data_IF_992838797719
#
_entry.id   IF_992838797719
#
_cell.length_a   1.000
_cell.length_b   1.000
_cell.length_c   1.000
_cell.angle_alpha   90.00
_cell.angle_beta   90.00
_cell.angle_gamma   90.00
#
_symmetry.space_group_name_H-M   'P 1'
#
loop_
_entity.id
_entity.type
_entity.pdbx_description
1 polymer ?
#
# COMPACT_ATOMS: atom_id res chain seq x y z
N UNK A 1 -21.50 -9.01 -8.02
CA UNK A 1 -20.53 -9.19 -7.18
C UNK A 1 -20.59 -7.54 -6.30
N UNK A 2 -20.16 -7.80 -5.08
CA UNK A 2 -20.66 -7.06 -3.84
C UNK A 2 -19.34 -5.79 -4.43
N UNK A 3 -20.22 -4.76 -5.01
CA UNK A 3 -18.94 -3.45 -4.66
C UNK A 3 -18.50 -3.35 -3.30
N UNK A 4 -17.53 -3.45 -3.27
CA UNK A 4 -17.32 -2.70 -1.42
C UNK A 4 -17.18 -1.59 -1.29
N UNK A 5 -18.00 -1.28 -1.29
CA UNK A 5 -18.81 0.35 -0.57
C UNK A 5 -17.35 1.00 -0.24
N UNK A 6 -16.86 2.42 -0.76
CA UNK A 6 -16.19 3.26 -0.34
C UNK A 6 -17.19 3.53 1.24
N UNK A 7 -16.15 2.85 2.56
CA UNK A 7 -16.61 3.31 3.78
C UNK A 7 -16.03 4.61 3.98
N UNK A 8 -16.98 5.32 4.01
CA UNK A 8 -16.61 6.73 4.37
C UNK A 8 -16.00 6.43 5.92
N UNK A 9 -14.80 6.13 6.28
CA UNK A 9 -14.34 5.72 7.46
C UNK A 9 -14.58 7.39 7.98
N UNK A 10 -15.50 7.55 9.16
CA UNK A 10 -15.48 8.78 9.94
C UNK A 10 -14.83 8.65 11.60
N UNK A 11 -13.86 7.79 10.74
CA UNK A 11 -12.78 7.41 12.10
C UNK A 11 -11.66 8.32 11.98
N UNK A 12 -11.28 9.57 13.06
CA UNK A 12 -10.35 10.14 12.87
C UNK A 12 -9.30 9.54 13.69
N UNK A 13 -8.37 8.99 12.82
CA UNK A 13 -7.32 8.49 13.47
C UNK A 13 -6.12 9.96 13.33
N UNK A 14 -4.91 9.36 14.57
CA UNK A 14 -3.72 10.25 14.69
C UNK A 14 -3.06 10.75 12.97
N UNK A 15 -2.95 12.50 12.61
CA UNK A 15 -2.05 12.59 11.72
C UNK A 15 -0.81 11.97 11.63
N UNK A 16 -0.19 11.92 12.61
CA UNK A 16 1.38 10.93 12.76
C UNK A 16 0.97 9.66 11.53
N UNK A 17 -0.04 8.71 12.45
CA UNK A 17 -0.08 7.32 12.47
C UNK A 17 -0.35 7.42 10.45
N UNK A 18 -1.21 8.82 9.77
CA UNK A 18 -1.56 8.71 8.51
C UNK A 18 -0.67 9.02 7.50
N UNK A 19 0.42 9.81 8.08
CA UNK A 19 1.52 10.18 7.72
C UNK A 19 2.68 8.89 7.28
N UNK A 20 2.78 8.60 8.72
CA UNK A 20 3.55 7.25 8.12
C UNK A 20 2.96 6.33 7.41
N UNK A 21 1.68 5.90 7.27
CA UNK A 21 1.18 4.76 6.63
C UNK A 21 1.53 5.43 5.09
N UNK A 22 1.07 6.69 4.79
CA UNK A 22 1.29 7.12 3.26
C UNK A 22 2.56 7.02 2.68
N UNK A 23 3.92 7.66 3.80
CA UNK A 23 5.44 7.38 3.50
C UNK A 23 5.62 6.55 3.36
N UNK A 24 5.44 4.57 3.80
CA UNK A 24 5.74 4.23 3.26
C UNK A 24 4.98 3.57 2.16
N UNK A 25 4.35 3.77 1.78
CA UNK A 25 3.88 3.42 0.05
C UNK A 25 4.52 4.87 -1.10
N UNK A 26 4.43 5.73 -0.57
CA UNK A 26 5.09 6.79 -1.60
C UNK A 26 6.83 6.80 -1.62
N UNK A 27 6.94 6.09 -0.88
CA UNK A 27 8.62 5.70 -0.93
C UNK A 27 9.07 4.36 -0.91
N UNK A 28 7.97 3.81 -1.92
CA UNK A 28 7.82 2.29 -1.96
C UNK A 28 9.39 1.36 -2.35
N UNK A 29 9.74 2.27 -3.36
CA UNK A 29 11.19 1.42 -3.33
C UNK A 29 12.44 1.70 -2.45
N UNK A 30 12.27 2.26 -1.73
CA UNK A 30 13.21 2.95 -0.54
C UNK A 30 12.91 1.77 0.84
N UNK A 31 11.68 1.08 1.01
CA UNK A 31 10.91 1.15 2.31
C UNK A 31 10.95 -0.72 1.84
N UNK A 32 10.28 -1.03 0.81
CA UNK A 32 10.03 -2.54 0.02
C UNK A 32 11.21 -2.96 -0.72
N UNK A 33 11.34 -4.39 -0.72
CA UNK A 33 12.49 -5.14 -1.27
C UNK A 33 11.97 -6.38 -1.53
N UNK A 34 11.75 -6.39 -3.41
CA UNK A 34 10.57 -7.72 -3.58
C UNK A 34 9.42 -8.35 -3.08
N UNK A 35 8.45 -7.04 -2.93
CA UNK A 35 7.66 -6.74 -2.07
C UNK A 35 7.58 -7.18 -0.94
N UNK A 36 8.56 -6.94 0.56
CA UNK A 36 8.33 -7.14 1.58
C UNK A 36 9.10 -5.73 1.87
N UNK A 37 8.71 -5.78 3.11
CA UNK A 37 9.42 -4.90 4.25
C UNK A 37 10.77 -5.02 4.36
N UNK A 38 11.88 -4.00 3.93
CA UNK A 38 12.94 -4.07 4.14
C UNK A 38 13.21 -3.51 6.18
N UNK A 39 14.53 -3.83 6.32
CA UNK A 39 14.77 -3.62 7.59
C UNK A 39 14.35 -1.70 8.09
N UNK A 40 14.76 -0.83 7.16
CA UNK A 40 14.29 0.32 7.49
C UNK A 40 12.85 0.58 7.22
N UNK A 41 12.02 -0.07 6.29
CA UNK A 41 10.64 -0.07 6.11
C UNK A 41 10.09 -0.76 7.46
N UNK A 42 10.63 -1.76 7.99
CA UNK A 42 10.12 -1.92 9.15
C UNK A 42 10.52 -1.14 10.43
N UNK A 43 11.03 -0.58 10.30
CA UNK A 43 11.38 0.53 11.56
C UNK A 43 10.25 1.58 11.55
N UNK A 44 10.05 1.75 10.65
CA UNK A 44 8.63 2.92 9.83
C UNK A 44 7.43 2.58 10.32
N UNK A 45 7.41 1.15 9.74
CA UNK A 45 6.35 0.20 9.95
C UNK A 45 5.75 0.05 11.62
N UNK A 46 6.68 -0.29 12.51
CA UNK A 46 6.62 -0.89 13.77
C UNK A 46 6.40 0.85 14.59
N UNK A 47 6.79 1.59 14.33
CA UNK A 47 6.59 3.11 14.67
C UNK A 47 4.97 3.68 14.59
N UNK A 48 4.65 3.48 13.22
CA UNK A 48 3.08 3.74 12.83
C UNK A 48 2.21 2.65 13.45
N UNK A 49 2.81 1.52 13.86
CA UNK A 49 2.07 0.07 14.80
C UNK A 49 2.07 0.21 15.73
N UNK A 50 2.91 1.02 16.55
CA UNK A 50 2.48 1.34 17.80
C UNK A 50 1.43 2.30 18.21
N UNK A 51 1.62 3.48 17.21
CA UNK A 51 0.62 4.14 17.27
C UNK A 51 -0.40 4.21 17.05
N UNK A 52 -0.92 3.24 16.06
CA UNK A 52 -2.08 2.75 15.70
C UNK A 52 -2.78 1.77 16.71
N UNK A 53 -1.80 0.88 17.46
CA UNK A 53 -2.21 0.09 18.52
C UNK A 53 -2.68 0.37 19.76
N UNK A 54 -2.06 1.86 19.66
CA UNK A 54 -2.35 2.46 21.07
C UNK A 54 -3.97 3.27 21.09
N UNK A 55 -4.12 3.85 20.23
CA UNK A 55 -5.27 4.43 19.59
C UNK A 55 -6.06 3.83 18.99
N UNK A 56 -6.02 2.41 18.67
CA UNK A 56 -6.89 1.95 18.05
C UNK A 56 -6.63 0.24 18.20
N UNK A 57 -7.07 -0.31 19.26
CA UNK A 57 -6.20 -1.75 19.85
C UNK A 57 -7.24 -2.88 19.17
N UNK A 58 -8.08 -2.34 18.04
CA UNK A 58 -8.82 -3.35 17.47
C UNK A 58 -7.72 -4.11 16.30
N UNK A 59 -7.11 -3.17 15.87
CA UNK A 59 -5.80 -3.45 14.56
C UNK A 59 -4.59 -4.56 15.07
N UNK A 60 -4.57 -4.88 16.40
CA UNK A 60 -3.49 -5.40 17.04
C UNK A 60 -3.28 -6.67 16.15
N UNK A 61 -4.88 -7.66 16.13
CA UNK A 61 -4.80 -8.54 14.85
C UNK A 61 -4.02 -8.39 13.28
N UNK A 62 -4.20 -7.63 12.91
CA UNK A 62 -3.84 -7.07 11.53
C UNK A 62 -1.91 -6.98 11.32
N UNK A 63 -1.80 -5.74 12.70
CA UNK A 63 -0.63 -5.72 12.92
C UNK A 63 0.06 -6.98 13.13
N UNK A 64 -0.64 -7.53 14.05
CA UNK A 64 0.68 -9.35 14.04
C UNK A 64 0.96 -10.16 13.27
N UNK A 65 0.04 -9.42 12.22
CA UNK A 65 -0.26 -10.36 10.64
C UNK A 65 0.98 -9.84 9.98
N UNK A 66 1.33 -8.28 9.48
CA UNK A 66 2.31 -7.79 8.87
C UNK A 66 3.56 -8.20 9.66
N UNK A 67 3.69 -7.97 10.80
CA UNK A 67 4.90 -8.79 11.93
C UNK A 67 5.82 -10.04 11.25
N UNK A 68 4.31 -10.77 11.31
CA UNK A 68 4.75 -12.26 10.76
C UNK A 68 5.20 -12.44 9.48
N UNK A 69 4.55 -11.43 8.42
CA UNK A 69 4.33 -12.11 6.95
C UNK A 69 4.42 -10.65 6.44
N UNK A 70 5.40 -9.48 6.36
CA UNK A 70 5.37 -8.14 6.15
C UNK A 70 5.32 -8.03 4.68
N UNK A 71 4.94 -8.69 4.19
CA UNK A 71 4.07 -8.28 2.92
C UNK A 71 3.30 -6.78 2.39
N UNK A 72 4.08 -6.78 1.48
CA UNK A 72 2.92 -5.19 0.49
C UNK A 72 1.70 -5.56 0.75
N UNK A 73 1.13 -6.87 0.30
CA UNK A 73 -0.08 -6.97 0.30
C UNK A 73 -0.98 -6.73 1.94
N UNK A 74 0.25 -7.01 2.83
CA UNK A 74 -0.73 -7.38 4.13
C UNK A 74 -0.51 -5.77 4.77
N UNK A 75 0.75 -5.07 4.16
CA UNK A 75 0.85 -3.66 4.46
C UNK A 75 -0.17 -2.55 4.25
N UNK A 76 -0.46 -3.15 2.68
CA UNK A 76 -1.40 -2.47 1.97
C UNK A 76 -3.03 -2.74 2.81
N UNK A 77 -3.58 -3.59 3.49
CA UNK A 77 -4.70 -3.92 3.85
C UNK A 77 -4.98 -3.13 5.04
N UNK A 78 -3.87 -2.95 5.50
CA UNK A 78 -3.89 -1.81 7.13
C UNK A 78 -4.13 -0.23 6.54
N UNK A 79 -3.13 0.24 5.55
CA UNK A 79 -3.05 1.51 5.21
C UNK A 79 -4.29 1.98 4.19
N UNK A 80 -4.94 0.88 3.39
CA UNK A 80 -6.51 1.45 2.93
C UNK A 80 -7.54 1.39 4.38
N UNK A 81 -7.44 1.03 5.19
CA UNK A 81 -7.81 1.31 6.66
C UNK A 81 -8.10 2.86 6.84
N UNK A 82 -6.68 3.07 7.00
CA UNK A 82 -6.36 4.46 7.54
C UNK A 82 -6.91 5.34 6.82
N UNK A 83 -6.30 5.60 5.35
CA UNK A 83 -6.06 6.75 4.37
C UNK A 83 -7.88 6.29 3.47
N UNK A 84 -8.23 7.80 3.63
CA UNK A 84 -9.56 8.05 2.78
C UNK A 84 -9.07 8.30 1.29
N UNK A 85 -8.29 7.36 0.68
CA UNK A 85 -7.77 7.59 -0.81
C UNK A 85 -7.44 6.24 -1.27
N UNK A 86 -7.22 6.15 -2.56
CA UNK A 86 -6.84 5.48 -3.41
C UNK A 86 -5.11 4.82 -2.79
N UNK A 87 -5.06 4.05 -2.13
CA UNK A 87 -3.85 3.17 -1.62
C UNK A 87 -3.30 2.66 -2.95
N UNK A 88 -3.84 2.21 -4.01
CA UNK A 88 -3.08 1.38 -5.04
C UNK A 88 -2.68 2.12 -6.44
N UNK A 89 -3.79 3.38 -6.63
CA UNK A 89 -3.29 4.74 -7.53
C UNK A 89 -1.90 5.58 -6.67
N UNK A 90 -1.86 5.70 -5.23
CA UNK A 90 -0.42 6.32 -4.66
C UNK A 90 0.75 5.21 -5.08
N UNK A 91 0.24 4.07 -4.88
CA UNK A 91 1.37 2.89 -5.07
C UNK A 91 2.01 3.35 -6.46
N UNK A 92 0.97 3.23 -7.77
CA UNK A 92 1.41 3.22 -9.11
C UNK A 92 1.91 4.60 -8.95
N UNK A 93 2.00 5.57 -8.83
CA UNK A 93 2.71 6.37 -8.72
C UNK A 93 3.79 6.71 -8.20
N UNK A 94 4.01 5.83 -7.13
CA UNK A 94 5.30 5.67 -6.49
C UNK A 94 6.60 4.82 -7.52
N UNK A 95 5.56 3.79 -8.28
CA UNK A 95 6.42 3.23 -8.86
C UNK A 95 7.04 3.62 -10.20
N UNK A 96 6.20 4.53 -10.95
CA UNK A 96 6.28 4.83 -12.33
C UNK A 96 7.11 6.39 -11.92
N UNK A 97 7.12 6.82 -11.18
CA UNK A 97 7.91 8.16 -10.37
C UNK A 97 7.09 9.29 -11.17
N UNK A 98 7.66 10.69 -10.98
CA UNK A 98 6.86 11.97 -11.84
C UNK A 98 7.09 12.10 -13.09
N UNK A 99 7.45 11.39 -13.55
CA UNK A 99 8.02 11.33 -15.16
C UNK A 99 7.26 9.81 -15.99
N UNK A 100 6.07 9.33 -15.59
CA UNK A 100 4.95 8.30 -15.90
C UNK A 100 4.79 9.08 -17.33
N UNK A 101 5.94 8.74 -18.56
CA UNK A 101 6.07 8.49 -20.14
C UNK A 101 5.29 7.15 -20.08
N UNK A 102 4.26 7.75 -20.49
CA UNK A 102 3.23 7.10 -21.08
C UNK A 102 3.65 6.34 -22.60
N UNK A 103 3.92 4.66 -22.14
CA UNK A 103 5.61 4.39 -22.92
C UNK A 103 4.59 4.60 -24.47
N UNK A 104 4.86 5.22 -25.63
CA UNK A 104 4.56 5.08 -26.81
C UNK A 104 6.21 4.47 -27.01
N UNK A 105 5.93 2.54 -27.35
CA UNK A 105 6.35 1.33 -27.85
C UNK A 105 7.98 1.21 -26.74
N UNK A 106 8.14 -0.24 -26.44
CA UNK A 106 8.87 -1.12 -26.80
C UNK A 106 9.06 -1.84 -24.96
N UNK A 107 8.13 -2.33 -24.59
CA UNK A 107 8.18 -3.20 -23.50
C UNK A 107 8.60 -4.45 -23.26
N UNK A 108 9.83 -4.29 -23.12
CA UNK A 108 11.13 -5.73 -23.40
C UNK A 108 11.20 -5.79 -22.07
N UNK A 109 11.74 -5.27 -20.78
CA UNK A 109 12.62 -5.07 -19.59
C UNK A 109 11.88 -5.76 -18.70
N UNK A 110 10.85 -4.90 -18.24
CA UNK A 110 9.57 -5.05 -16.68
C UNK A 110 8.45 -6.48 -17.29
N UNK A 111 8.53 -6.73 -18.03
CA UNK A 111 7.45 -7.86 -17.94
C UNK A 111 7.27 -9.15 -17.01
N UNK A 112 8.16 -9.60 -16.01
CA UNK A 112 8.43 -10.09 -15.02
C UNK A 112 8.05 -9.87 -13.91
N UNK A 113 7.30 -8.42 -13.22
CA UNK A 113 6.71 -8.41 -11.90
C UNK A 113 5.31 -8.70 -11.71
N UNK A 114 5.27 -9.46 -11.07
CA UNK A 114 3.49 -9.95 -10.48
C UNK A 114 3.06 -8.84 -10.04
N UNK A 115 3.64 -7.43 -9.88
CA UNK A 115 3.22 -6.45 -9.70
C UNK A 115 1.83 -5.79 -11.20
N UNK A 116 2.20 -5.92 -11.89
CA UNK A 116 2.29 -5.61 -13.64
C UNK A 116 0.69 -6.51 -13.77
N UNK A 117 0.93 -7.85 -13.17
CA UNK A 117 -0.30 -8.97 -13.71
C UNK A 117 -1.27 -9.06 -12.82
N UNK A 118 -0.94 -7.79 -11.33
CA UNK A 118 -2.09 -7.57 -10.18
C UNK A 118 -2.89 -6.55 -10.81
N UNK A 119 -2.15 -5.53 -11.04
CA UNK A 119 -2.47 -3.91 -11.93
C UNK A 119 -3.33 -4.21 -12.77
N UNK A 120 -2.87 -5.61 -13.99
CA UNK A 120 -3.66 -5.40 -15.07
C UNK A 120 -4.73 -6.26 -14.67
N UNK A 121 -4.58 -7.07 -13.97
CA UNK A 121 -6.15 -8.06 -13.73
C UNK A 121 -7.29 -7.07 -12.71
N UNK A 122 -6.68 -5.88 -12.76
CA UNK A 122 -7.85 -4.87 -11.72
C UNK A 122 -8.12 -4.23 -12.86
N UNK A 123 -7.47 -3.71 -14.06
CA UNK A 123 -8.24 -2.61 -15.20
C UNK A 123 -9.09 -3.65 -16.12
N UNK A 124 -8.40 -5.12 -16.36
CA UNK A 124 -9.41 -5.90 -17.21
C UNK A 124 -10.95 -6.11 -16.45
N UNK A 125 -11.52 -5.47 -15.89
CA UNK A 125 -13.16 -5.60 -15.06
C UNK A 125 -13.09 -4.47 -15.05
N UNK A 126 -12.55 -3.16 -15.64
CA UNK A 126 -13.44 -1.92 -15.94
C UNK A 126 -13.93 -1.55 -17.20
N UNK A 127 -13.75 -2.54 -18.25
CA UNK A 127 -14.20 -2.63 -19.34
C UNK A 127 -15.54 -3.38 -19.47
N UNK A 128 -15.93 -3.98 -18.61
CA UNK A 128 -17.35 -4.89 -18.68
C UNK A 128 -18.48 -4.06 -17.60
#
# INVERSE_FOLDING_TARGET
>A
MKFRSKKENSRSYGLDVKVLARRLIECYSIYFSRDMLNSEGRKVFEEMARMLVYEHPEYKKLVKRVRRKPTLDNVLRIVERLLDEDVYELLRGAVEGPYAYWSLEGTSQLKNSRFRQRIAKKDEYKEE
#
